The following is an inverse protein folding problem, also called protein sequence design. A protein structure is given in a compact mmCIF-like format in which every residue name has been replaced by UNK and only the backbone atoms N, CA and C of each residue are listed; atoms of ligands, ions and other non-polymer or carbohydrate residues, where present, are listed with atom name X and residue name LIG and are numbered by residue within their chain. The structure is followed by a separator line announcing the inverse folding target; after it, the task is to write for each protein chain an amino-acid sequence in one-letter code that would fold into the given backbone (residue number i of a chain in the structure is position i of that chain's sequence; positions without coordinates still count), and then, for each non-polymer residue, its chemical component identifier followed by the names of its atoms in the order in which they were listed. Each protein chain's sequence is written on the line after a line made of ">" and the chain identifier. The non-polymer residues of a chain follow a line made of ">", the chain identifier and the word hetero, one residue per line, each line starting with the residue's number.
data_IF_073417737367
#
_entry.id   IF_073417737367
#
_cell.length_a   1.000
_cell.length_b   1.000
_cell.length_c   1.000
_cell.angle_alpha   90.00
_cell.angle_beta   90.00
_cell.angle_gamma   90.00
#
_symmetry.space_group_name_H-M   'P 1'
#
loop_
_entity.id
_entity.type
_entity.pdbx_description
1 polymer ?
#
# COMPACT_ATOMS: atom_id res chain seq x y z
N UNK A 1 -30.53 9.43 -14.24
CA UNK A 1 -29.01 9.60 -13.88
C UNK A 1 -28.62 9.01 -15.23
N UNK A 2 -27.41 9.84 -15.47
CA UNK A 2 -26.71 9.28 -16.30
C UNK A 2 -25.12 8.61 -15.43
N UNK A 3 -24.86 6.84 -16.01
CA UNK A 3 -23.22 6.91 -16.01
C UNK A 3 -22.74 7.30 -17.04
N UNK A 4 -21.70 7.96 -16.35
CA UNK A 4 -20.21 8.22 -16.70
C UNK A 4 -18.70 7.68 -17.17
N UNK A 5 -18.81 6.87 -18.21
CA UNK A 5 -17.24 5.77 -18.70
C UNK A 5 -16.23 6.91 -18.78
N UNK A 6 -14.97 6.70 -17.82
CA UNK A 6 -13.72 7.18 -17.88
C UNK A 6 -12.77 6.50 -18.58
N UNK A 7 -12.16 6.77 -19.33
CA UNK A 7 -10.77 5.82 -19.79
C UNK A 7 -9.61 6.25 -18.86
N UNK A 8 -8.72 4.77 -18.42
CA UNK A 8 -7.42 5.36 -17.88
C UNK A 8 -7.51 5.56 -16.34
N UNK A 9 -6.17 5.79 -15.79
CA UNK A 9 -6.13 5.73 -14.58
C UNK A 9 -5.25 6.65 -14.37
N UNK A 10 -4.72 7.50 -12.90
CA UNK A 10 -3.44 8.10 -12.83
C UNK A 10 -2.57 7.14 -12.31
N UNK A 11 -1.77 7.03 -13.05
CA UNK A 11 -0.23 6.19 -12.67
C UNK A 11 0.47 7.00 -12.18
N UNK A 12 1.15 6.61 -11.34
CA UNK A 12 2.30 7.03 -9.98
C UNK A 12 3.60 6.45 -9.81
N UNK A 13 4.61 6.98 -10.88
CA UNK A 13 5.80 6.01 -10.84
C UNK A 13 6.51 5.98 -9.18
N UNK A 14 6.91 4.85 -8.32
CA UNK A 14 7.67 4.93 -7.61
C UNK A 14 8.70 4.22 -7.51
N UNK A 15 10.14 4.46 -6.50
CA UNK A 15 11.46 3.53 -6.71
C UNK A 15 11.30 2.39 -6.87
N UNK A 16 9.87 1.57 -6.21
CA UNK A 16 9.93 0.04 -6.19
C UNK A 16 8.61 -0.44 -7.10
N UNK A 17 7.78 0.68 -7.82
CA UNK A 17 7.62 -0.07 -8.98
C UNK A 17 6.14 1.37 -9.42
N UNK A 18 5.28 1.31 -9.32
CA UNK A 18 4.27 2.12 -9.34
C UNK A 18 2.44 2.14 -8.77
N UNK A 19 1.98 2.64 -9.07
CA UNK A 19 0.13 2.88 -7.78
C UNK A 19 -0.57 3.61 -9.46
N UNK A 20 -1.30 2.99 -9.64
CA UNK A 20 -2.34 3.14 -10.39
C UNK A 20 -4.04 3.75 -9.69
N UNK A 21 -4.08 5.14 -9.58
CA UNK A 21 -5.07 5.57 -8.63
C UNK A 21 -6.61 5.27 -9.68
N UNK A 22 -7.19 4.84 -9.09
CA UNK A 22 -8.33 4.32 -9.88
C UNK A 22 -9.59 4.69 -9.40
N UNK A 23 -9.92 5.21 -8.10
CA UNK A 23 -10.72 5.94 -7.76
C UNK A 23 -10.53 6.64 -6.50
N UNK A 24 -11.15 7.93 -6.27
CA UNK A 24 -10.56 8.80 -5.40
C UNK A 24 -12.08 10.17 -5.27
N UNK A 25 -12.23 9.33 -4.35
CA UNK A 25 -13.58 10.32 -3.87
C UNK A 25 -13.44 11.37 -2.20
N UNK A 26 -14.50 12.31 -1.67
CA UNK A 26 -14.18 12.25 -0.29
C UNK A 26 -14.44 11.12 0.95
N UNK A 27 -14.69 10.34 0.31
CA UNK A 27 -14.73 9.17 1.35
C UNK A 27 -13.66 7.97 1.27
N UNK A 28 -13.13 7.94 -0.05
CA UNK A 28 -12.31 6.78 -0.40
C UNK A 28 -11.37 6.67 -1.93
N UNK A 29 -10.52 6.16 -1.44
CA UNK A 29 -9.79 5.60 -2.26
C UNK A 29 -9.21 4.34 -2.89
N UNK A 30 -9.02 4.25 -3.78
CA UNK A 30 -8.98 2.81 -4.56
C UNK A 30 -7.37 2.72 -5.73
N UNK A 31 -6.86 1.63 -5.38
CA UNK A 31 -5.53 2.12 -5.56
C UNK A 31 -5.11 0.46 -6.38
N UNK A 32 -4.16 0.73 -7.66
CA UNK A 32 -3.72 -0.96 -7.73
C UNK A 32 -2.09 -0.45 -7.86
N UNK A 33 -1.34 -1.45 -6.56
CA UNK A 33 -0.22 -1.06 -6.57
C UNK A 33 0.99 -2.55 -6.60
N UNK A 34 1.70 -1.73 -7.69
CA UNK A 34 2.73 -3.21 -7.96
C UNK A 34 4.10 -2.55 -7.67
N UNK A 35 4.22 -3.88 -6.86
CA UNK A 35 5.80 -3.85 -6.35
C UNK A 35 7.31 -4.87 -7.21
N UNK A 36 7.63 -4.21 -7.49
CA UNK A 36 9.07 -5.52 -8.42
C UNK A 36 9.56 -5.86 -7.20
N UNK A 37 9.73 -7.30 -7.84
CA UNK A 37 10.35 -8.08 -7.00
C UNK A 37 11.74 -7.91 -6.51
N UNK A 38 12.12 -7.93 -5.19
CA UNK A 38 13.23 -7.69 -4.02
C UNK A 38 12.75 -6.07 -3.38
N UNK A 39 11.69 -5.25 -3.69
CA UNK A 39 11.81 -4.13 -3.66
C UNK A 39 10.88 -3.96 -2.92
N UNK A 40 11.09 -3.06 -1.79
CA UNK A 40 9.94 -2.63 -0.76
C UNK A 40 9.52 -1.01 -0.33
N UNK A 41 8.25 -1.25 0.10
CA UNK A 41 7.88 -0.02 0.37
C UNK A 41 8.15 0.54 1.43
N UNK A 42 8.15 1.53 2.20
CA UNK A 42 8.62 2.38 3.62
C UNK A 42 7.85 1.29 4.48
N UNK A 43 8.96 1.47 5.67
CA UNK A 43 8.39 1.30 7.07
C UNK A 43 7.41 2.20 7.63
N UNK A 44 6.48 2.57 7.61
CA UNK A 44 5.65 3.49 7.81
C UNK A 44 4.20 3.64 8.91
N UNK A 45 3.46 4.83 9.09
CA UNK A 45 2.55 4.68 9.78
C UNK A 45 1.63 4.95 9.02
N UNK A 46 0.19 5.89 9.61
CA UNK A 46 -0.79 6.84 8.90
C UNK A 46 -1.35 6.95 9.89
N UNK A 47 -1.72 8.65 10.37
CA UNK A 47 -2.36 8.75 11.57
C UNK A 47 -3.73 9.06 11.83
N UNK A 48 -4.22 9.33 10.44
CA UNK A 48 -5.77 8.55 10.16
C UNK A 48 -6.56 7.80 9.24
N UNK A 49 -5.55 7.85 8.11
CA UNK A 49 -5.74 6.69 7.50
C UNK A 49 -6.04 5.43 7.97
N UNK A 50 -6.96 4.53 7.21
CA UNK A 50 -6.91 3.21 7.22
C UNK A 50 -7.27 2.83 6.20
N UNK A 51 -6.94 1.19 5.94
CA UNK A 51 -6.85 0.71 4.35
C UNK A 51 -6.73 -0.65 4.73
N UNK A 52 -6.97 -1.32 3.47
CA UNK A 52 -7.22 -2.83 3.80
C UNK A 52 -6.72 -3.01 1.94
N UNK A 53 -5.71 -3.98 2.33
CA UNK A 53 -5.08 -4.71 1.03
C UNK A 53 -5.39 -5.82 0.69
N UNK A 54 -5.47 -6.49 -0.33
CA UNK A 54 -5.79 -7.44 -1.40
C UNK A 54 -4.61 -7.87 -2.03
N UNK A 55 -3.26 -9.10 -1.82
CA UNK A 55 -2.76 -9.46 -2.98
C UNK A 55 -3.44 -10.75 -4.04
N UNK A 56 -3.40 -9.57 -5.11
CA UNK A 56 -4.28 -10.09 -6.56
C UNK A 56 -2.66 -11.30 -6.86
N UNK A 57 -1.90 -10.80 -7.15
CA UNK A 57 -0.66 -11.68 -8.25
C UNK A 57 0.71 -11.82 -7.29
N UNK A 58 1.77 -12.36 -7.02
CA UNK A 58 2.52 -12.37 -6.99
C UNK A 58 3.24 -13.25 -5.04
N UNK A 59 3.96 -12.32 -4.69
CA UNK A 59 4.24 -12.67 -2.76
C UNK A 59 4.48 -11.69 -2.42
N UNK A 60 4.14 -11.30 -1.41
CA UNK A 60 4.55 -10.47 -0.27
C UNK A 60 4.94 -11.06 0.93
N UNK A 61 6.04 -10.39 1.32
CA UNK A 61 6.13 -10.44 2.69
C UNK A 61 5.46 -8.92 3.58
N UNK A 62 4.63 -9.37 4.60
CA UNK A 62 4.07 -8.33 5.08
C UNK A 62 4.36 -8.14 6.71
N UNK A 63 5.34 -7.08 6.67
CA UNK A 63 5.69 -7.34 8.44
C UNK A 63 4.84 -6.29 8.81
N UNK A 64 4.18 -6.51 10.27
CA UNK A 64 3.17 -5.36 11.35
C UNK A 64 4.03 -5.41 12.38
N UNK A 65 4.04 -4.00 13.31
CA UNK A 65 4.84 -4.03 14.73
C UNK A 65 3.29 -4.93 15.71
N UNK A 66 3.69 -5.57 16.44
CA UNK A 66 3.33 -5.79 17.15
C UNK A 66 3.59 -5.73 18.79
N UNK A 67 3.30 -4.85 19.59
CA UNK A 67 4.01 -4.38 20.69
C UNK A 67 5.48 -4.05 20.17
N UNK A 68 6.64 -4.73 20.65
CA UNK A 68 7.92 -3.86 20.09
C UNK A 68 8.67 -4.72 19.41
N UNK A 69 8.07 -5.20 18.73
CA UNK A 69 8.13 -6.82 17.74
C UNK A 69 7.62 -6.54 16.30
N UNK A 70 8.53 -6.27 15.34
CA UNK A 70 8.17 -6.17 13.83
C UNK A 70 7.88 -7.68 13.46
N UNK A 71 6.46 -8.24 12.93
CA UNK A 71 6.11 -9.59 12.88
C UNK A 71 6.19 -9.84 11.26
N UNK A 72 6.92 -10.74 10.67
CA UNK A 72 6.75 -11.05 9.57
C UNK A 72 5.81 -11.91 8.98
N UNK A 73 4.98 -11.72 7.96
CA UNK A 73 4.03 -12.83 7.47
C UNK A 73 3.98 -12.93 5.63
N UNK A 74 3.98 -13.67 5.62
CA UNK A 74 3.99 -14.20 3.66
C UNK A 74 2.63 -14.09 3.45
N UNK A 75 2.24 -13.57 2.11
CA UNK A 75 1.30 -13.32 1.78
C UNK A 75 0.94 -14.14 0.39
N UNK A 76 -0.04 -14.78 -0.07
CA UNK A 76 -0.53 -15.38 -1.34
C UNK A 76 -1.83 -15.01 -1.75
N UNK A 77 -1.54 -14.95 -3.38
CA UNK A 77 -2.49 -14.04 -3.86
C UNK A 77 -3.74 -15.00 -2.95
N UNK A 78 -4.66 -13.77 -2.98
CA UNK A 78 -6.33 -13.89 -2.25
C UNK A 78 -6.55 -13.25 -0.81
N UNK A 79 -5.16 -13.57 -0.20
CA UNK A 79 -4.92 -12.93 1.20
C UNK A 79 -5.18 -10.99 1.07
N UNK A 80 -5.55 -10.91 2.23
CA UNK A 80 -6.02 -9.61 2.36
C UNK A 80 -5.55 -9.58 4.21
N UNK A 81 -5.25 -8.29 4.36
CA UNK A 81 -4.88 -7.68 6.17
C UNK A 81 -5.82 -6.09 5.76
N UNK A 82 -6.17 -6.01 6.72
CA UNK A 82 -6.56 -4.78 7.12
C UNK A 82 -6.04 -4.24 7.99
N UNK A 83 -5.62 -2.55 7.81
CA UNK A 83 -4.07 -2.00 8.61
C UNK A 83 -4.80 -0.52 9.02
N UNK A 84 -5.18 -0.28 10.18
CA UNK A 84 -5.75 0.47 10.98
C UNK A 84 -4.97 1.87 11.12
N UNK A 85 -5.17 2.95 11.45
CA UNK A 85 -4.23 3.77 11.73
C UNK A 85 -3.61 3.60 12.85
N UNK A 86 -2.01 4.32 12.57
CA UNK A 86 -1.37 4.44 13.85
C UNK A 86 -0.90 2.53 13.73
N UNK A 87 -0.74 2.13 12.87
CA UNK A 87 -0.07 0.54 12.60
C UNK A 87 1.25 0.95 11.74
N UNK A 88 2.12 0.55 12.38
CA UNK A 88 3.33 0.49 11.57
C UNK A 88 3.43 -0.68 11.19
N UNK A 89 3.96 -0.70 9.90
CA UNK A 89 3.68 -1.82 8.55
C UNK A 89 4.82 -1.82 7.42
N UNK A 90 5.16 -2.39 6.55
CA UNK A 90 5.86 -2.91 5.66
C UNK A 90 5.92 -3.62 4.83
N UNK A 91 5.58 -3.57 3.31
CA UNK A 91 5.34 -4.52 2.36
C UNK A 91 6.72 -4.67 2.05
N UNK A 92 7.16 -5.85 1.65
CA UNK A 92 8.41 -6.36 0.38
C UNK A 92 7.74 -7.13 -0.53
N UNK A 93 8.01 -7.45 -1.85
CA UNK A 93 7.75 -8.18 -2.79
C UNK A 93 8.98 -9.25 -2.54
N UNK A 94 8.15 -10.31 -2.91
CA UNK A 94 9.03 -11.95 -2.43
C UNK A 94 9.02 -11.86 -4.24
N UNK A 95 8.02 -11.79 -5.22
CA UNK A 95 8.06 -12.14 -6.45
C UNK A 95 7.26 -10.54 -6.75
N UNK A 96 7.06 -10.07 -8.31
CA UNK A 96 6.43 -9.18 -8.67
C UNK A 96 4.99 -9.17 -8.02
N UNK A 97 4.38 -8.33 -7.54
CA UNK A 97 3.46 -8.70 -6.85
C UNK A 97 2.23 -7.17 -7.38
N UNK A 98 1.09 -7.60 -7.35
CA UNK A 98 -0.08 -6.52 -7.42
C UNK A 98 -0.88 -6.65 -6.31
N UNK A 99 -1.13 -5.08 -5.73
CA UNK A 99 -2.01 -5.71 -4.63
C UNK A 99 -3.27 -4.25 -4.77
N UNK A 100 -4.22 -5.03 -4.79
CA UNK A 100 -5.48 -3.99 -4.53
C UNK A 100 -5.29 -2.99 -3.22
N UNK A 101 -5.75 -1.72 -2.82
CA UNK A 101 -5.69 -1.15 -1.79
C UNK A 101 -7.22 -0.18 -1.85
N UNK A 102 -7.83 -0.47 -0.93
CA UNK A 102 -8.86 0.69 -0.78
C UNK A 102 -8.47 1.31 0.97
N UNK A 103 -8.76 2.20 0.67
CA UNK A 103 -8.20 3.50 2.13
C UNK A 103 -9.27 4.40 2.12
N UNK A 104 -9.44 5.24 3.31
CA UNK A 104 -10.44 6.61 3.38
C UNK A 104 -9.29 7.55 2.41
N UNK A 105 -9.65 8.47 2.43
CA UNK A 105 -9.18 9.51 1.42
C UNK A 105 -8.05 10.21 2.24
N UNK A 106 -7.11 10.17 2.94
CA UNK A 106 -6.11 11.15 3.53
C UNK A 106 -5.18 10.29 2.57
N UNK A 107 -4.94 10.83 1.26
CA UNK A 107 -3.75 10.36 0.62
C UNK A 107 -1.84 10.70 0.92
N UNK A 108 -2.21 11.83 1.64
CA UNK A 108 -0.71 12.34 1.51
C UNK A 108 -0.43 11.93 3.39
N UNK A 109 -1.06 11.46 4.49
CA UNK A 109 -0.71 10.92 5.34
C UNK A 109 0.27 9.63 5.40
N UNK A 110 1.24 10.20 5.40
CA UNK A 110 2.08 8.75 5.84
C UNK A 110 3.65 9.25 6.32
N UNK A 111 3.48 8.39 7.49
CA UNK A 111 5.23 8.62 8.05
C UNK A 111 5.41 7.53 8.05
N UNK A 112 7.11 7.76 7.51
CA UNK A 112 8.31 6.68 6.84
C UNK A 112 9.08 7.07 8.20
N UNK A 113 9.00 5.98 8.78
CA UNK A 113 10.16 5.90 9.39
C UNK A 113 11.62 5.33 8.74
N UNK A 114 11.42 4.44 7.68
CA UNK A 114 12.93 3.80 7.39
C UNK A 114 12.27 3.84 5.70
N UNK A 115 13.46 3.84 4.89
CA UNK A 115 13.31 3.73 3.42
C UNK A 115 14.75 3.64 2.92
N UNK A 116 14.22 2.13 2.13
CA UNK A 116 15.77 2.11 1.17
C UNK A 116 16.04 3.03 0.01
N UNK A 117 15.25 3.89 -0.18
CA UNK A 117 15.01 4.98 -1.28
C UNK A 117 15.26 6.54 -0.46
N UNK A 118 15.68 6.76 0.28
CA UNK A 118 15.77 7.81 1.41
C UNK A 118 14.89 8.79 1.43
N UNK A 119 13.59 8.28 1.56
CA UNK A 119 12.58 9.12 1.62
C UNK A 119 12.01 9.47 3.25
N UNK A 120 12.91 9.41 4.26
CA UNK A 120 12.64 9.36 5.63
C UNK A 120 12.19 10.74 6.04
N UNK A 121 10.81 10.83 6.32
CA UNK A 121 10.22 11.97 6.94
C UNK A 121 11.04 12.24 8.53
N UNK A 122 11.94 13.59 8.92
CA UNK A 122 12.52 14.61 9.45
C UNK A 122 12.11 14.97 10.62
#
# INVERSE_FOLDING_TARGET
>A
MSIEVKPGVFRVDKPWGYELLWAKTDRYVGKIIHVNAGHALSLQYHNLKTETIYLATGRLLYEIQEGERLVGRELSPGDRIHVPAGTVHRMTAIEDADIFEVSTPELDDVVRLEDRYGRVDK
#
